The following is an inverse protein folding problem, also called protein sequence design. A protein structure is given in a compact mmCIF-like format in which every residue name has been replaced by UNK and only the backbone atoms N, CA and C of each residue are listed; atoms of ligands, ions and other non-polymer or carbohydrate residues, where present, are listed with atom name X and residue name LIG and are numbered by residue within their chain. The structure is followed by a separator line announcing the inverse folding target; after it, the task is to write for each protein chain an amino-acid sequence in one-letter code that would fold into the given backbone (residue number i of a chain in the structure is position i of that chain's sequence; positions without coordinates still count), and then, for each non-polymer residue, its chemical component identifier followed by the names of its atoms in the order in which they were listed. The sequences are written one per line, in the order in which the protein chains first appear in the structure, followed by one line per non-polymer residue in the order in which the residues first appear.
data_IF_905243702583
#
_entry.id   IF_905243702583
#
_cell.length_a   1.000
_cell.length_b   1.000
_cell.length_c   1.000
_cell.angle_alpha   90.00
_cell.angle_beta   90.00
_cell.angle_gamma   90.00
#
_symmetry.space_group_name_H-M   'P 1'
#
loop_
_entity.id
_entity.type
_entity.pdbx_description
1 polymer ?
#
# COMPACT_ATOMS: atom_id res chain seq x y z
N UNK A 1 -86.36 21.46 -10.99
CA UNK A 1 -86.52 22.18 -9.47
C UNK A 1 -87.44 20.89 -8.20
N UNK A 2 -86.39 20.77 -7.20
CA UNK A 2 -86.72 20.29 -5.96
C UNK A 2 -85.49 19.31 -5.49
N UNK A 3 -84.84 19.68 -4.94
CA UNK A 3 -83.67 18.90 -3.60
C UNK A 3 -84.20 18.69 -2.72
N UNK A 4 -84.51 17.75 -2.15
CA UNK A 4 -84.39 17.19 -0.63
C UNK A 4 -84.07 15.83 -0.46
N UNK A 5 -82.83 15.18 0.27
CA UNK A 5 -82.47 15.44 1.64
C UNK A 5 -83.13 14.13 2.58
N UNK A 6 -81.85 13.45 2.70
CA UNK A 6 -81.86 12.18 3.59
C UNK A 6 -82.36 11.70 4.17
N UNK A 7 -81.96 10.60 4.51
CA UNK A 7 -82.12 9.48 5.72
C UNK A 7 -82.10 7.82 5.28
N UNK A 8 -81.05 7.44 5.04
CA UNK A 8 -80.84 5.76 5.61
C UNK A 8 -81.84 4.63 5.94
N UNK A 9 -81.80 4.00 5.46
CA UNK A 9 -81.79 2.58 6.62
C UNK A 9 -81.45 1.31 5.53
N UNK A 10 -80.27 0.30 5.73
CA UNK A 10 -80.30 -1.34 5.50
C UNK A 10 -80.62 -1.71 4.30
N UNK A 11 -79.27 -2.57 3.97
CA UNK A 11 -78.50 -3.59 4.64
C UNK A 11 -77.50 -4.26 3.99
N UNK A 12 -76.15 -4.25 4.42
CA UNK A 12 -74.90 -5.32 4.39
C UNK A 12 -75.14 -6.37 3.27
N UNK A 13 -73.80 -6.33 2.43
CA UNK A 13 -72.95 -7.48 2.01
C UNK A 13 -71.50 -6.50 1.81
N UNK A 14 -70.97 -6.54 2.97
CA UNK A 14 -69.72 -7.41 3.49
C UNK A 14 -69.07 -7.93 2.36
N UNK A 15 -67.49 -7.44 2.15
CA UNK A 15 -66.55 -8.28 1.45
C UNK A 15 -65.36 -8.33 0.69
N UNK A 16 -64.63 -6.96 1.01
CA UNK A 16 -63.23 -7.21 0.84
C UNK A 16 -62.83 -6.78 -1.12
N UNK A 17 -62.07 -5.58 -1.51
CA UNK A 17 -61.83 -6.09 -2.54
C UNK A 17 -60.16 -6.18 -2.23
N UNK A 18 -59.63 -6.93 -3.00
CA UNK A 18 -58.43 -8.33 -3.32
C UNK A 18 -57.58 -7.15 -2.51
N UNK A 19 -56.33 -6.83 -1.53
CA UNK A 19 -55.41 -6.99 -1.46
C UNK A 19 -54.51 -7.53 -2.10
N UNK A 20 -53.48 -6.98 -3.21
CA UNK A 20 -52.69 -7.81 -3.81
C UNK A 20 -51.38 -8.04 -2.69
N UNK A 21 -51.41 -9.32 -1.90
CA UNK A 21 -50.27 -9.58 -1.13
C UNK A 21 -49.02 -9.84 -2.19
N UNK A 22 -48.46 -8.66 -2.70
CA UNK A 22 -46.82 -8.49 -3.33
C UNK A 22 -46.12 -9.27 -1.48
N UNK A 23 -45.89 -10.55 -2.18
CA UNK A 23 -44.46 -11.09 -1.64
C UNK A 23 -43.30 -10.43 -1.73
N UNK A 24 -43.46 -9.65 -0.29
CA UNK A 24 -42.19 -8.80 -0.40
C UNK A 24 -41.55 -10.35 0.39
N UNK A 25 -40.22 -10.63 -0.77
CA UNK A 25 -39.20 -11.63 -0.35
C UNK A 25 -38.45 -10.50 0.18
N UNK A 26 -38.17 -11.45 1.51
CA UNK A 26 -37.01 -10.62 2.43
C UNK A 26 -36.00 -9.88 1.26
N UNK A 27 -35.93 -9.04 0.77
CA UNK A 27 -34.42 -8.62 0.44
C UNK A 27 -33.81 -8.27 1.83
N UNK A 28 -32.96 -9.54 1.49
CA UNK A 28 -31.65 -9.67 2.53
C UNK A 28 -31.24 -8.36 2.05
N UNK A 29 -30.92 -7.10 2.62
CA UNK A 29 -30.13 -6.41 3.00
C UNK A 29 -28.70 -6.83 2.38
N UNK A 30 -28.65 -6.27 0.96
CA UNK A 30 -26.53 -6.88 0.47
C UNK A 30 -26.10 -6.40 1.82
N UNK A 31 -25.53 -7.23 1.92
CA UNK A 31 -24.91 -6.89 3.16
C UNK A 31 -24.08 -5.76 3.50
N UNK A 32 -24.21 -5.60 4.74
CA UNK A 32 -23.49 -3.86 5.45
C UNK A 32 -22.10 -4.17 4.41
N UNK A 33 -21.23 -3.71 3.71
CA UNK A 33 -20.40 -3.73 3.61
C UNK A 33 -19.16 -4.04 5.04
N UNK A 34 -18.55 -4.90 5.07
CA UNK A 34 -18.08 -5.57 6.19
C UNK A 34 -16.54 -4.42 6.68
N UNK A 35 -16.53 -3.50 5.07
CA UNK A 35 -14.95 -3.23 5.22
C UNK A 35 -13.69 -3.42 4.81
N UNK A 36 -12.73 -3.29 4.53
CA UNK A 36 -11.65 -3.81 4.02
C UNK A 36 -10.68 -3.89 4.70
N UNK A 37 -9.57 -4.62 4.76
CA UNK A 37 -8.31 -5.42 5.49
C UNK A 37 -7.19 -5.25 4.86
N UNK A 38 -6.71 -4.44 5.29
CA UNK A 38 -5.09 -4.21 5.31
C UNK A 38 -3.98 -4.53 5.50
N UNK A 39 -2.74 -5.54 5.26
CA UNK A 39 -1.80 -5.86 5.78
C UNK A 39 -0.59 -5.57 5.30
N UNK A 40 -0.21 -4.58 6.29
CA UNK A 40 0.98 -3.88 6.21
C UNK A 40 2.10 -4.09 6.64
N UNK A 41 3.15 -3.99 6.09
CA UNK A 41 4.93 -4.06 6.40
C UNK A 41 5.74 -3.18 5.68
N UNK A 42 6.44 -3.07 6.94
CA UNK A 42 7.94 -1.50 6.03
C UNK A 42 9.20 -2.56 6.25
N UNK A 43 9.34 -3.52 5.03
CA UNK A 43 10.63 -4.12 4.57
C UNK A 43 11.84 -3.30 4.46
N UNK A 44 12.76 -2.76 5.23
CA UNK A 44 14.10 -3.06 5.16
C UNK A 44 15.32 -4.31 5.03
N UNK A 45 14.65 -5.44 4.13
CA UNK A 45 15.76 -6.17 3.97
C UNK A 45 16.74 -6.04 2.68
N UNK A 46 16.60 -4.96 2.09
CA UNK A 46 17.45 -4.48 0.91
C UNK A 46 19.02 -4.44 1.43
N UNK A 47 18.57 -3.58 2.54
CA UNK A 47 20.01 -2.87 3.53
C UNK A 47 20.71 -3.81 4.65
N UNK A 48 20.25 -5.24 4.65
CA UNK A 48 20.49 -6.70 5.64
C UNK A 48 19.77 -5.87 6.62
N UNK A 49 18.77 -5.06 6.76
CA UNK A 49 18.00 -5.06 8.28
C UNK A 49 16.69 -6.60 8.51
N UNK A 50 16.42 -6.78 9.60
CA UNK A 50 15.01 -6.88 9.62
C UNK A 50 13.98 -6.05 9.49
N UNK A 51 12.48 -6.28 9.19
CA UNK A 51 11.33 -5.39 9.07
C UNK A 51 11.23 -4.49 10.24
N UNK A 52 11.49 -3.32 9.73
CA UNK A 52 10.89 -1.80 10.41
C UNK A 52 9.21 -1.80 11.46
N UNK A 53 8.65 -2.54 10.75
CA UNK A 53 7.53 -2.94 10.60
C UNK A 53 7.32 -4.50 10.51
N UNK A 54 6.81 -5.21 11.33
CA UNK A 54 6.62 -6.38 11.08
C UNK A 54 4.69 -6.23 10.30
N UNK A 55 4.63 -7.45 9.70
CA UNK A 55 3.30 -7.34 8.92
C UNK A 55 2.31 -7.30 10.10
N UNK A 56 1.85 -6.24 9.96
CA UNK A 56 0.57 -6.09 10.61
C UNK A 56 -1.01 -6.52 10.10
N UNK A 57 -2.35 -5.89 10.85
CA UNK A 57 -3.35 -6.05 9.96
C UNK A 57 -4.34 -4.75 10.66
N UNK A 58 -4.92 -4.20 9.76
CA UNK A 58 -5.84 -2.77 9.87
C UNK A 58 -7.13 -3.20 8.86
N UNK A 59 -7.96 -2.77 9.94
CA UNK A 59 -9.63 -2.68 9.19
C UNK A 59 -10.22 -1.07 9.34
N UNK A 60 -10.45 -1.33 7.87
CA UNK A 60 -11.47 -0.06 7.60
C UNK A 60 -12.59 0.15 7.75
N UNK A 61 -13.49 0.55 8.26
CA UNK A 61 -14.66 0.94 8.07
C UNK A 61 -15.22 1.88 6.85
N UNK A 62 -16.51 1.11 5.79
CA UNK A 62 -16.32 1.53 4.74
C UNK A 62 -17.17 3.10 5.24
N UNK A 63 -17.48 3.47 6.15
CA UNK A 63 -18.04 5.06 6.32
C UNK A 63 -16.02 6.09 6.43
N UNK A 64 -15.05 5.24 6.66
CA UNK A 64 -13.78 6.22 6.54
C UNK A 64 -12.92 6.38 5.43
N UNK A 65 -13.58 5.51 4.06
CA UNK A 65 -12.59 4.80 2.82
C UNK A 65 -12.32 6.54 2.56
N UNK A 66 -13.04 7.12 2.36
CA UNK A 66 -12.99 8.52 1.77
C UNK A 66 -11.89 9.47 2.02
N UNK A 67 -11.48 9.20 3.73
CA UNK A 67 -10.68 10.06 4.65
C UNK A 67 -9.50 9.03 4.87
N UNK A 68 -9.49 8.01 5.21
CA UNK A 68 -8.02 6.90 5.60
C UNK A 68 -7.02 6.69 4.18
N UNK A 69 -5.86 7.28 4.64
CA UNK A 69 -5.15 7.16 3.80
C UNK A 69 -4.00 6.08 3.81
N UNK A 70 -3.46 5.50 2.85
CA UNK A 70 -2.24 4.92 3.33
C UNK A 70 -1.35 5.52 4.19
N UNK A 71 -0.64 6.00 4.68
CA UNK A 71 -0.04 6.68 5.40
C UNK A 71 -0.41 6.60 6.65
N UNK A 72 -1.65 6.76 6.99
CA UNK A 72 -2.66 6.98 8.21
C UNK A 72 -2.60 5.14 8.48
N UNK A 73 -2.64 4.42 7.62
CA UNK A 73 -3.31 2.61 7.82
C UNK A 73 -1.49 2.42 8.41
N UNK A 74 -0.51 3.01 8.01
CA UNK A 74 0.76 2.45 8.44
C UNK A 74 0.63 2.90 9.58
N UNK A 75 0.65 4.91 10.12
CA UNK A 75 0.58 5.35 11.68
C UNK A 75 -0.26 4.46 12.69
N UNK A 76 -0.99 3.47 12.30
CA UNK A 76 -1.85 2.80 13.46
C UNK A 76 -1.27 1.25 13.35
N UNK A 77 -0.01 1.07 13.11
CA UNK A 77 0.95 -0.55 12.72
C UNK A 77 2.09 0.19 13.42
N UNK A 78 2.58 1.58 12.87
CA UNK A 78 4.14 1.55 13.36
C UNK A 78 4.52 1.12 14.29
N UNK A 79 3.83 1.71 15.66
CA UNK A 79 4.22 1.52 16.80
C UNK A 79 5.24 2.63 17.06
N UNK A 80 6.64 2.44 17.55
CA UNK A 80 7.44 4.08 18.11
C UNK A 80 8.04 3.87 16.77
N UNK A 81 8.16 3.56 15.64
CA UNK A 81 8.60 4.03 14.42
C UNK A 81 8.42 5.34 14.37
N UNK A 82 9.62 6.37 14.12
CA UNK A 82 8.72 7.98 13.30
C UNK A 82 8.94 7.65 11.87
N UNK A 83 8.22 8.43 11.61
CA UNK A 83 7.82 8.36 9.92
C UNK A 83 7.66 9.82 9.38
N UNK A 84 8.21 10.70 8.52
CA UNK A 84 8.18 12.05 8.58
C UNK A 84 7.81 11.66 6.53
N UNK A 85 6.93 12.63 6.31
CA UNK A 85 6.14 12.61 4.67
C UNK A 85 6.30 14.28 4.08
N UNK A 86 6.53 14.39 3.09
CA UNK A 86 5.89 15.69 2.57
C UNK A 86 5.42 15.34 1.48
N UNK A 87 4.11 15.91 1.24
CA UNK A 87 2.83 15.79 0.95
C UNK A 87 2.70 14.19 0.33
N UNK A 88 2.86 13.40 1.43
CA UNK A 88 2.86 11.94 1.29
C UNK A 88 3.66 11.06 0.69
N UNK A 89 4.49 11.46 0.33
CA UNK A 89 5.68 10.88 -0.21
C UNK A 89 6.89 11.07 1.18
N UNK A 90 6.76 9.41 1.42
CA UNK A 90 7.50 8.88 2.57
C UNK A 90 9.29 8.97 2.80
N UNK A 91 10.10 10.85 3.15
CA UNK A 91 11.17 11.01 2.79
C UNK A 91 11.82 10.00 4.28
N UNK A 92 10.89 9.69 5.11
CA UNK A 92 11.72 8.97 6.30
C UNK A 92 11.16 8.14 6.94
N UNK A 93 12.00 7.20 7.74
CA UNK A 93 11.04 5.83 8.38
C UNK A 93 12.58 5.73 9.11
N UNK A 94 12.75 5.79 10.59
CA UNK A 94 13.60 5.36 11.72
C UNK A 94 12.88 4.50 12.86
N UNK A 95 13.75 3.37 13.15
CA UNK A 95 13.63 2.57 14.03
C UNK A 95 15.00 2.90 14.96
N UNK A 96 14.32 2.08 16.16
CA UNK A 96 15.54 1.60 17.41
C UNK A 96 16.87 0.42 17.09
N UNK A 97 16.90 0.32 15.53
CA UNK A 97 17.34 -0.98 15.15
C UNK A 97 18.99 -0.46 14.58
N UNK A 98 19.29 0.94 14.10
CA UNK A 98 19.97 1.40 13.93
C UNK A 98 20.09 3.00 13.38
N UNK A 99 20.33 3.85 13.85
CA UNK A 99 21.09 5.14 13.20
C UNK A 99 21.85 5.31 12.00
N UNK A 100 22.81 3.92 11.82
CA UNK A 100 23.68 3.88 10.82
C UNK A 100 23.67 3.15 9.71
N UNK A 101 23.49 3.07 8.66
CA UNK A 101 23.15 1.86 7.44
C UNK A 101 24.55 0.94 7.02
N UNK A 102 24.49 -0.03 7.15
CA UNK A 102 25.50 -0.62 6.48
C UNK A 102 25.71 -1.51 5.05
N UNK A 103 25.61 -0.65 3.86
CA UNK A 103 25.65 -0.69 2.64
C UNK A 103 26.63 -1.91 2.19
N UNK A 104 27.65 -2.35 3.33
CA UNK A 104 28.33 -3.24 3.22
C UNK A 104 27.27 -4.85 2.84
N UNK A 105 26.72 -5.01 3.39
CA UNK A 105 25.68 -6.13 3.43
C UNK A 105 24.70 -6.15 1.89
N UNK A 106 24.79 -4.67 1.02
CA UNK A 106 24.06 -4.74 -0.08
C UNK A 106 24.34 -5.73 -1.10
N UNK A 107 23.81 -6.55 -1.44
CA UNK A 107 24.37 -7.46 -2.30
C UNK A 107 23.42 -7.42 -4.06
N UNK A 108 23.24 -6.29 -4.22
CA UNK A 108 22.89 -6.09 -5.34
C UNK A 108 24.03 -4.90 -6.08
N UNK A 109 24.01 -4.60 -7.24
CA UNK A 109 25.27 -3.65 -7.85
C UNK A 109 24.53 -2.33 -7.70
N UNK A 110 25.13 -1.39 -7.32
CA UNK A 110 24.07 0.20 -7.61
C UNK A 110 24.94 0.59 -9.14
N UNK A 111 23.98 1.26 -9.04
CA UNK A 111 24.47 1.64 -10.75
C UNK A 111 25.29 3.18 -10.37
N UNK A 112 26.11 3.52 -12.22
CA UNK A 112 26.29 4.67 -11.99
C UNK A 112 26.25 5.97 -11.37
N UNK A 113 24.71 6.38 -11.89
CA UNK A 113 24.07 7.17 -10.27
C UNK A 113 24.21 7.34 -9.14
N UNK A 114 24.13 6.38 -8.45
CA UNK A 114 24.00 6.05 -7.09
C UNK A 114 25.34 5.88 -6.56
N UNK A 115 26.67 5.62 -7.17
CA UNK A 115 27.47 5.61 -6.69
C UNK A 115 28.30 7.15 -7.19
N UNK A 116 27.58 8.09 -7.85
CA UNK A 116 28.25 9.58 -8.59
C UNK A 116 28.03 10.45 -7.25
N UNK A 117 29.71 10.91 -7.06
CA UNK A 117 29.33 11.93 -5.71
C UNK A 117 29.13 13.32 -6.13
N UNK A 118 28.82 13.35 -7.66
CA UNK A 118 28.35 14.89 -8.04
C UNK A 118 26.42 14.65 -7.73
N UNK A 119 26.56 13.64 -7.78
CA UNK A 119 24.27 13.38 -7.63
C UNK A 119 24.67 12.96 -6.07
N UNK A 120 25.48 12.47 -5.37
CA UNK A 120 24.90 12.34 -3.74
C UNK A 120 25.15 13.53 -3.04
N UNK A 121 23.80 13.59 -2.24
CA UNK A 121 24.05 14.54 -1.55
C UNK A 121 23.54 13.86 -0.28
N UNK A 122 24.77 13.84 0.40
CA UNK A 122 24.65 13.68 1.78
C UNK A 122 24.47 14.35 3.07
N UNK A 123 23.49 14.43 3.82
CA UNK A 123 23.51 15.55 4.47
C UNK A 123 23.83 14.54 6.22
N UNK A 124 25.08 14.46 6.39
CA UNK A 124 26.06 13.30 7.07
C UNK A 124 25.57 13.23 8.81
N UNK A 125 24.74 14.18 9.11
CA UNK A 125 24.32 14.44 10.68
C UNK A 125 23.45 13.86 11.54
N UNK A 126 22.28 12.99 10.60
CA UNK A 126 21.31 12.54 11.05
C UNK A 126 20.57 11.48 11.44
N UNK A 127 21.86 10.32 10.97
CA UNK A 127 21.70 8.69 11.12
C UNK A 127 20.22 8.43 11.03
N UNK A 128 19.62 8.81 9.99
CA UNK A 128 17.74 8.48 9.84
C UNK A 128 18.06 7.49 8.25
N UNK A 129 16.79 6.95 8.30
CA UNK A 129 15.96 6.63 7.03
C UNK A 129 15.58 7.57 6.34
N UNK A 130 15.93 9.19 6.06
CA UNK A 130 15.36 10.22 5.04
C UNK A 130 15.80 9.27 3.86
N UNK A 131 15.42 10.00 2.59
CA UNK A 131 15.57 10.14 1.46
C UNK A 131 16.87 10.79 1.56
N UNK A 132 17.98 10.67 2.70
CA UNK A 132 19.60 11.14 2.65
C UNK A 132 19.12 10.79 0.89
N UNK A 133 19.85 12.07 0.20
CA UNK A 133 19.42 11.84 -0.94
C UNK A 133 21.48 11.22 -1.69
N UNK A 134 21.44 9.92 -1.33
CA UNK A 134 22.29 9.10 -2.08
C UNK A 134 22.82 9.20 -3.23
N UNK A 135 21.48 9.88 -3.85
CA UNK A 135 21.39 10.30 -5.03
C UNK A 135 19.99 11.20 -5.82
N UNK A 136 18.80 11.17 -4.87
CA UNK A 136 17.41 11.42 -5.73
C UNK A 136 16.88 10.57 -6.76
N UNK A 137 17.44 9.20 -6.58
CA UNK A 137 17.05 7.40 -7.17
C UNK A 137 17.11 7.15 -6.01
N UNK A 138 17.31 6.90 -4.89
CA UNK A 138 17.34 6.42 -3.96
C UNK A 138 16.37 7.06 -2.89
N UNK A 139 15.12 5.91 -2.29
CA UNK A 139 13.96 6.51 -1.31
C UNK A 139 13.11 5.10 -0.93
N UNK A 140 12.32 5.62 -0.24
CA UNK A 140 11.43 5.10 0.23
C UNK A 140 10.56 4.45 -0.68
N UNK A 141 10.12 3.28 -1.33
CA UNK A 141 8.87 2.60 -2.49
C UNK A 141 8.41 2.35 -1.25
N UNK A 142 6.41 2.54 -2.51
CA UNK A 142 5.55 1.72 -2.12
C UNK A 142 5.18 1.00 -2.96
N UNK A 143 4.08 0.00 -2.41
CA UNK A 143 3.18 -1.09 -3.49
C UNK A 143 2.43 -1.39 -2.49
N UNK A 144 1.32 -1.65 -3.52
CA UNK A 144 -0.02 -2.42 -2.95
C UNK A 144 -0.59 -3.74 -3.63
N UNK A 145 -0.79 -4.09 -2.95
CA UNK A 145 -0.27 -5.78 -4.15
C UNK A 145 0.24 -6.11 -5.11
N UNK A 146 1.53 -5.69 -4.83
CA UNK A 146 2.53 -5.81 -5.34
C UNK A 146 2.70 -4.74 -6.91
N UNK A 147 1.43 -4.03 -6.54
CA UNK A 147 1.34 -2.52 -8.08
C UNK A 147 1.96 -1.26 -7.07
N UNK A 148 2.57 -0.52 -7.55
CA UNK A 148 2.85 0.70 -7.50
C UNK A 148 1.81 2.02 -8.06
N UNK A 149 1.02 1.53 -8.75
CA UNK A 149 0.37 2.30 -9.69
C UNK A 149 -1.10 1.66 -9.96
N UNK A 150 -2.22 2.13 -9.95
CA UNK A 150 -3.30 2.08 -10.59
C UNK A 150 -4.07 2.57 -12.17
N UNK A 151 -4.75 2.36 -12.53
CA UNK A 151 -5.64 2.88 -13.75
C UNK A 151 -7.20 3.97 -13.75
N UNK A 152 -7.17 4.83 -13.36
CA UNK A 152 -8.71 5.58 -13.11
C UNK A 152 -8.72 6.78 -14.76
N UNK A 153 -9.80 6.36 -15.19
CA UNK A 153 -10.13 7.26 -16.36
C UNK A 153 -9.39 7.07 -17.67
N UNK A 154 -8.63 6.00 -17.36
CA UNK A 154 -7.71 5.67 -18.48
C UNK A 154 -6.46 6.19 -18.38
N UNK A 155 -6.06 7.10 -17.60
CA UNK A 155 -4.57 7.52 -17.06
C UNK A 155 -3.86 6.85 -15.88
N UNK A 156 -2.60 6.71 -15.78
CA UNK A 156 -2.08 5.93 -15.01
C UNK A 156 -2.43 6.62 -13.66
N UNK A 157 -2.45 6.10 -12.14
CA UNK A 157 -2.13 6.86 -11.10
C UNK A 157 -1.32 6.33 -10.33
N UNK A 158 -0.59 6.97 -9.77
CA UNK A 158 0.59 6.04 -8.72
C UNK A 158 0.46 6.27 -7.17
N UNK A 159 0.09 5.27 -6.86
CA UNK A 159 0.23 5.49 -4.80
C UNK A 159 0.94 6.13 -4.25
N UNK A 160 0.56 6.79 -3.71
CA UNK A 160 1.15 7.78 -2.27
C UNK A 160 0.60 7.52 -1.07
N UNK A 161 1.12 7.86 0.01
CA UNK A 161 0.86 7.83 0.85
C UNK A 161 -0.39 8.72 1.67
N UNK A 162 -1.03 9.52 0.37
CA UNK A 162 -1.90 10.51 0.51
C UNK A 162 -2.87 9.59 -0.27
N UNK A 163 -3.09 8.25 -0.85
CA UNK A 163 -3.66 7.75 -1.71
C UNK A 163 -5.09 6.89 -0.50
N UNK A 164 -6.19 7.47 -0.86
CA UNK A 164 -7.07 7.14 0.16
C UNK A 164 -7.95 5.69 0.24
N UNK A 165 -8.38 5.30 0.68
CA UNK A 165 -8.65 3.39 0.17
C UNK A 165 -10.06 3.61 -1.03
N UNK A 166 -10.49 5.10 -0.53
CA UNK A 166 -12.25 5.16 -1.81
C UNK A 166 -10.69 5.86 -3.76
N UNK A 167 -10.01 5.92 -3.14
CA UNK A 167 -8.67 6.23 -4.28
C UNK A 167 -8.63 4.65 -4.96
N UNK A 168 -8.31 3.62 -4.05
CA UNK A 168 -7.51 2.50 -4.25
C UNK A 168 -9.05 1.21 -4.83
N UNK A 169 -10.20 1.66 -4.48
CA UNK A 169 -11.51 1.62 -4.94
C UNK A 169 -11.59 2.34 -6.13
N UNK A 170 -11.19 3.40 -6.53
CA UNK A 170 -11.52 4.34 -7.96
C UNK A 170 -10.73 3.56 -8.88
N UNK A 171 -9.35 3.31 -8.59
CA UNK A 171 -8.15 3.05 -9.08
C UNK A 171 -8.52 1.36 -9.91
N UNK A 172 -9.68 0.63 -9.57
CA UNK A 172 -9.73 -0.99 -9.78
C UNK A 172 -8.83 -1.68 -8.82
N UNK A 173 -7.99 -1.08 -7.82
CA UNK A 173 -7.39 -2.14 -7.46
C UNK A 173 -8.23 -2.97 -5.84
N UNK A 174 -9.09 -1.86 -5.85
CA UNK A 174 -10.00 -3.03 -5.05
C UNK A 174 -11.61 -3.03 -5.34
N UNK A 175 -11.83 -4.09 -6.19
CA UNK A 175 -12.99 -4.41 -7.21
C UNK A 175 -14.06 -4.28 -5.64
N UNK A 176 -15.05 -4.12 -6.33
CA UNK A 176 -16.59 -4.55 -5.11
C UNK A 176 -16.46 -6.08 -4.97
N UNK A 177 -16.02 -6.26 -3.66
CA UNK A 177 -15.76 -7.90 -3.22
C UNK A 177 -14.69 -8.09 -2.91
N UNK A 178 -13.57 -7.56 -3.37
CA UNK A 178 -12.19 -7.25 -2.99
C UNK A 178 -12.36 -6.93 -1.35
N UNK A 179 -12.01 -7.69 -0.43
CA UNK A 179 -11.68 -7.04 1.08
C UNK A 179 -10.77 -7.40 1.56
N UNK A 180 -9.50 -7.02 0.87
CA UNK A 180 -8.20 -7.13 1.52
C UNK A 180 -7.03 -6.71 0.28
N UNK A 181 -6.43 -5.46 1.09
CA UNK A 181 -4.97 -5.54 -0.05
C UNK A 181 -3.78 -5.00 0.95
N UNK A 182 -2.60 -5.28 0.57
CA UNK A 182 -1.40 -5.68 0.88
C UNK A 182 -0.64 -4.49 0.79
N UNK A 183 0.10 -3.86 1.75
CA UNK A 183 0.50 -2.60 1.84
C UNK A 183 2.02 -2.80 2.14
N UNK A 184 3.16 -2.79 1.16
CA UNK A 184 4.50 -2.96 1.55
C UNK A 184 5.10 -2.01 1.24
N UNK A 185 6.28 -0.86 2.20
CA UNK A 185 7.37 0.12 1.97
C UNK A 185 8.32 -0.40 2.05
N UNK A 186 9.37 -0.26 1.26
CA UNK A 186 10.48 -0.60 1.52
C UNK A 186 11.74 0.73 0.85
N UNK A 187 13.15 0.60 1.06
CA UNK A 187 13.92 1.10 0.81
C UNK A 187 14.87 0.96 -0.70
N UNK A 188 15.06 1.77 -1.29
CA UNK A 188 15.45 1.29 -2.53
C UNK A 188 16.83 2.32 -2.77
N UNK A 189 17.91 1.54 -3.52
CA UNK A 189 19.28 2.34 -3.50
C UNK A 189 18.63 2.74 -5.37
N UNK A 190 17.93 2.04 -6.14
CA UNK A 190 17.93 2.25 -7.31
C UNK A 190 16.46 2.44 -8.30
N UNK A 191 16.20 3.28 -7.62
CA UNK A 191 14.75 3.48 -7.77
C UNK A 191 13.56 2.13 -8.02
N UNK A 192 13.72 1.44 -7.65
CA UNK A 192 12.76 -0.07 -7.39
C UNK A 192 13.63 -1.15 -8.49
N UNK A 193 14.45 -0.62 -8.90
CA UNK A 193 15.62 -1.62 -9.49
C UNK A 193 16.03 -3.04 -9.03
N UNK A 194 16.78 -2.68 -7.64
CA UNK A 194 17.76 -3.12 -6.67
C UNK A 194 16.84 -3.65 -5.74
N UNK A 195 15.35 -4.25 -6.19
CA UNK A 195 14.47 -4.78 -5.80
C UNK A 195 13.14 -5.46 -6.32
N UNK A 196 13.90 -5.52 -7.40
CA UNK A 196 13.14 -6.29 -8.61
C UNK A 196 11.88 -5.71 -9.14
N UNK A 197 11.60 -4.54 -8.68
CA UNK A 197 10.47 -4.11 -9.09
C UNK A 197 10.16 -3.35 -10.65
N UNK A 198 9.69 -4.09 -11.51
CA UNK A 198 10.01 -4.89 -12.65
C UNK A 198 9.06 -3.19 -13.67
N UNK A 199 9.91 -2.71 -14.37
CA UNK A 199 9.05 -1.35 -15.39
C UNK A 199 9.58 -0.20 -14.66
N UNK A 200 9.79 -0.25 -13.23
CA UNK A 200 9.70 0.95 -11.99
C UNK A 200 11.19 2.03 -12.10
N UNK A 201 12.50 1.33 -12.96
CA UNK A 201 13.70 2.07 -12.78
C UNK A 201 14.07 2.55 -14.08
N UNK A 202 13.89 3.49 -14.32
CA UNK A 202 14.14 4.69 -15.41
C UNK A 202 15.05 5.23 -14.56
N UNK A 203 16.26 5.78 -14.89
CA UNK A 203 16.99 6.71 -14.23
C UNK A 203 16.88 8.12 -15.00
N UNK A 204 17.63 9.30 -14.56
CA UNK A 204 17.79 10.41 -15.52
C UNK A 204 19.13 10.47 -15.72
N UNK A 205 19.28 10.28 -17.55
CA UNK A 205 20.84 10.40 -17.63
C UNK A 205 21.42 11.63 -17.42
N UNK A 206 21.02 12.62 -17.36
CA UNK A 206 21.78 14.05 -17.09
C UNK A 206 21.96 14.21 -15.48
N UNK A 207 23.21 15.05 -15.38
CA UNK A 207 23.39 15.49 -14.13
C UNK A 207 22.45 16.53 -13.62
N UNK A 208 22.18 16.37 -12.48
CA UNK A 208 20.83 17.33 -11.93
C UNK A 208 21.28 18.91 -11.48
N UNK A 209 20.86 19.55 -11.96
CA UNK A 209 20.97 20.69 -11.72
C UNK A 209 20.41 21.98 -11.01
N UNK A 210 21.04 22.93 -10.40
CA UNK A 210 20.66 23.36 -9.06
C UNK A 210 19.85 24.96 -10.00
N UNK A 211 18.48 24.41 -9.12
CA UNK A 211 17.51 25.72 -9.85
C UNK A 211 17.19 26.75 -8.79
N UNK A 212 18.36 27.03 -8.09
CA UNK A 212 18.26 28.29 -6.95
C UNK A 212 17.94 27.96 -5.16
N UNK A 213 17.00 26.75 -5.04
CA UNK A 213 16.44 25.90 -3.35
C UNK A 213 17.03 24.76 -3.59
N UNK A 214 16.86 23.99 -4.46
CA UNK A 214 17.46 22.19 -4.63
C UNK A 214 18.06 22.22 -5.70
N UNK A 215 19.01 20.99 -5.46
CA UNK A 215 19.32 20.10 -6.49
C UNK A 215 18.27 19.53 -7.49
N UNK A 216 17.51 19.45 -8.72
CA UNK A 216 16.45 18.90 -9.61
C UNK A 216 17.33 17.80 -10.78
N UNK A 217 16.41 17.04 -10.49
CA UNK A 217 16.97 15.71 -11.84
C UNK A 217 16.12 16.07 -13.05
N UNK A 218 16.97 16.20 -13.98
CA UNK A 218 16.00 15.83 -15.52
C UNK A 218 15.88 14.99 -16.20
N UNK A 219 14.51 14.58 -15.89
CA UNK A 219 13.72 12.83 -16.34
C UNK A 219 13.15 13.15 -17.54
N UNK A 220 13.21 14.49 -18.58
CA UNK A 220 12.96 14.22 -20.11
C UNK A 220 14.01 12.90 -20.51
N UNK A 221 15.06 12.83 -20.32
CA UNK A 221 16.01 11.68 -20.89
C UNK A 221 16.28 10.61 -19.52
N UNK A 222 15.80 9.67 -20.08
CA UNK A 222 16.18 8.72 -18.67
C UNK A 222 16.66 6.94 -19.42
N UNK A 223 17.32 6.33 -18.75
CA UNK A 223 18.13 5.04 -19.21
C UNK A 223 16.92 4.15 -18.34
N UNK A 224 16.67 3.18 -18.89
CA UNK A 224 16.22 1.89 -18.08
C UNK A 224 17.37 1.12 -17.80
N UNK A 225 17.16 0.83 -16.17
CA UNK A 225 18.36 -0.13 -15.34
C UNK A 225 17.39 -1.00 -15.04
N UNK A 226 18.05 -2.67 -15.64
CA UNK A 226 17.91 -4.31 -15.11
C UNK A 226 17.90 -4.14 -13.87
N UNK A 227 16.85 -4.93 -12.98
CA UNK A 227 16.99 -5.19 -11.84
C UNK A 227 18.04 -6.36 -11.86
N UNK A 228 18.60 -5.71 -10.40
CA UNK A 228 20.35 -7.18 -10.13
C UNK A 228 19.30 -8.46 -10.02
N UNK A 229 18.10 -8.89 -9.42
CA UNK A 229 17.25 -9.80 -9.28
C UNK A 229 15.53 -9.29 -9.42
N UNK A 230 14.80 -10.80 -9.20
CA UNK A 230 13.46 -10.92 -9.17
C UNK A 230 13.19 -10.63 -7.67
N UNK A 231 12.59 -10.16 -6.95
CA UNK A 231 11.78 -10.42 -5.80
C UNK A 231 10.48 -11.17 -5.78
N UNK A 232 10.88 -11.97 -4.88
CA UNK A 232 9.34 -12.87 -4.63
C UNK A 232 8.26 -12.10 -4.54
N UNK A 233 7.20 -12.27 -4.99
CA UNK A 233 5.86 -11.41 -4.48
C UNK A 233 5.71 -12.18 -2.99
N UNK A 234 5.90 -11.23 -2.10
CA UNK A 234 5.34 -11.75 -0.60
C UNK A 234 3.75 -11.31 0.09
N UNK A 235 3.31 -10.89 -0.88
CA UNK A 235 2.03 -10.03 -0.12
C UNK A 235 0.97 -11.56 0.64
N UNK A 236 0.94 -12.46 -0.28
CA UNK A 236 0.23 -13.67 0.75
C UNK A 236 1.21 -14.18 1.86
N UNK A 237 2.16 -13.83 1.96
CA UNK A 237 2.78 -14.37 2.85
C UNK A 237 3.39 -13.07 4.09
N UNK A 238 2.82 -12.18 4.09
CA UNK A 238 2.27 -10.31 4.75
C UNK A 238 1.02 -11.02 5.40
N UNK A 239 -0.06 -11.30 4.58
CA UNK A 239 -1.61 -11.80 5.16
C UNK A 239 -1.08 -13.01 6.32
N UNK A 240 -0.59 -13.65 5.93
CA UNK A 240 -0.34 -14.70 6.63
C UNK A 240 0.40 -14.47 7.54
N UNK A 241 1.49 -13.59 7.85
CA UNK A 241 2.51 -13.46 9.30
C UNK A 241 1.17 -12.68 9.90
N UNK A 242 0.50 -11.60 9.25
CA UNK A 242 -0.21 -10.83 9.98
C UNK A 242 -1.38 -11.57 11.15
N UNK A 243 -1.69 -12.81 10.49
CA UNK A 243 -3.03 -13.02 11.02
C UNK A 243 -2.67 -14.58 12.10
N UNK A 244 -1.33 -14.55 12.32
CA UNK A 244 -0.86 -15.82 12.96
C UNK A 244 0.55 -15.08 13.81
N UNK A 245 0.63 -14.09 14.37
CA UNK A 245 1.56 -13.39 15.25
C UNK A 245 2.31 -14.34 16.58
N UNK A 246 1.16 -15.52 17.03
CA UNK A 246 1.46 -16.59 17.81
C UNK A 246 2.16 -17.43 17.37
N UNK A 247 2.21 -18.17 16.26
CA UNK A 247 2.22 -18.94 15.61
C UNK A 247 3.75 -19.57 15.68
N UNK A 248 4.03 -20.94 16.16
CA UNK A 248 5.19 -21.32 16.60
C UNK A 248 6.19 -21.17 14.99
N UNK A 249 6.08 -21.48 14.00
CA UNK A 249 6.51 -20.94 12.86
C UNK A 249 6.88 -19.67 11.90
N UNK A 250 5.98 -18.43 13.35
CA UNK A 250 6.13 -17.49 12.88
C UNK A 250 7.61 -16.28 12.61
N UNK A 251 8.19 -16.75 13.62
CA UNK A 251 10.21 -16.63 13.32
C UNK A 251 10.64 -17.13 12.55
N UNK A 252 10.59 -18.26 11.71
CA UNK A 252 11.07 -18.89 10.54
C UNK A 252 10.35 -17.89 8.99
N UNK A 253 9.25 -18.17 8.74
CA UNK A 253 8.64 -17.22 7.67
C UNK A 253 9.10 -15.74 7.81
N UNK A 254 8.62 -15.22 9.25
CA UNK A 254 9.72 -13.72 9.18
C UNK A 254 10.81 -13.43 8.79
N UNK A 255 11.78 -14.55 9.05
CA UNK A 255 12.91 -14.45 8.51
C UNK A 255 12.60 -14.83 6.72
N UNK A 256 12.14 -15.59 6.57
CA UNK A 256 11.82 -15.87 4.90
C UNK A 256 11.49 -14.40 4.25
N UNK A 257 10.53 -13.74 4.87
CA UNK A 257 10.20 -12.49 4.54
C UNK A 257 11.12 -11.22 4.60
N UNK A 258 12.23 -11.42 5.81
CA UNK A 258 13.67 -10.19 5.65
C UNK A 258 14.64 -10.90 4.61
N UNK A 259 14.55 -12.40 3.85
CA UNK A 259 14.95 -12.84 2.98
C UNK A 259 15.53 -11.61 1.62
N UNK A 260 15.94 -11.11 1.27
CA UNK A 260 15.37 -10.02 -0.41
C UNK A 260 15.25 -11.11 -1.32
N UNK A 261 16.06 -11.75 -1.68
CA UNK A 261 16.34 -12.49 -2.77
C UNK A 261 15.55 -14.18 -2.03
N UNK A 262 14.66 -13.89 -1.43
CA UNK A 262 13.85 -15.08 -1.16
C UNK A 262 13.32 -16.05 -2.36
N UNK A 263 13.26 -16.81 -2.74
CA UNK A 263 12.84 -17.59 -3.87
C UNK A 263 10.85 -17.84 -3.46
N UNK A 264 10.16 -17.67 -4.80
CA UNK A 264 9.15 -17.58 -4.60
C UNK A 264 8.54 -19.29 -3.80
N UNK A 265 9.22 -20.63 -4.11
CA UNK A 265 9.33 -21.41 -3.39
C UNK A 265 9.17 -21.15 -2.32
N UNK A 266 10.37 -20.56 -1.49
CA UNK A 266 10.23 -20.25 0.17
C UNK A 266 9.44 -19.43 0.51
N UNK A 267 9.22 -18.26 -0.26
CA UNK A 267 7.77 -17.90 -0.06
C UNK A 267 6.89 -18.24 0.14
N UNK A 268 6.18 -19.23 -0.54
CA UNK A 268 5.26 -20.07 -0.59
C UNK A 268 5.00 -21.20 0.25
N UNK A 269 6.11 -21.48 0.74
CA UNK A 269 6.13 -22.53 1.97
C UNK A 269 6.29 -21.93 3.26
N UNK A 270 7.08 -20.79 3.24
CA UNK A 270 6.75 -20.33 4.49
C UNK A 270 5.17 -19.41 4.80
N UNK A 271 4.26 -18.67 3.57
CA UNK A 271 3.41 -18.74 3.98
C UNK A 271 2.17 -20.35 4.35
N UNK A 272 2.58 -21.16 3.99
CA UNK A 272 1.78 -22.44 3.91
C UNK A 272 1.81 -22.94 5.27
N UNK A 273 3.14 -22.74 6.22
CA UNK A 273 3.55 -23.43 7.39
C UNK A 273 2.90 -22.33 8.68
N UNK A 274 2.02 -21.24 8.11
CA UNK A 274 1.45 -20.50 9.50
C UNK A 274 -0.21 -20.85 8.94
#
# INVERSE_FOLDING_TARGET
MKIKSYGKKALAVVGSMAMMAAFASPTFAAGLDDGADFYIAVDQSTMGGPAIVAPAHVHVNPADYSTTTVLELLNDVKGSVTVHDNWGYVDYMSSSFSDTYNFGSYTGTLTAPCTNADMVFTDDSDGLLSEKEYTGVSGWMMQIDSQTSGTYGGETVWYSGNTTVQDLINTGLLNAGDTSATIRWYYSLNMGADMGLANSSWLPTNQPTFNGTAWVYDWSNTTYTAPSFTMANKDALVKALANNPTDPQYATALAVFNTVNATQNAVNAATASL
#
